data_IF_606189227018
#
_entry.id   IF_606189227018
#
_cell.length_a   1.000
_cell.length_b   1.000
_cell.length_c   1.000
_cell.angle_alpha   90.00
_cell.angle_beta   90.00
_cell.angle_gamma   90.00
#
_symmetry.space_group_name_H-M   'P 1'
#
loop_
_entity.id
_entity.type
_entity.pdbx_description
1 polymer ?
#
# COMPACT_ATOMS: atom_id res chain seq x y z
N UNK A 1 19.00 14.88 -25.52
CA UNK A 1 17.89 14.25 -24.66
C UNK A 1 18.43 14.62 -23.34
N UNK A 2 17.56 15.69 -22.29
CA UNK A 2 17.98 15.43 -20.78
C UNK A 2 17.74 14.13 -20.32
N UNK A 3 19.06 13.96 -19.37
CA UNK A 3 19.20 12.52 -18.51
C UNK A 3 17.54 12.32 -17.60
N UNK A 4 17.52 10.71 -17.52
CA UNK A 4 16.43 10.43 -16.96
C UNK A 4 15.98 11.01 -15.75
N UNK A 5 14.73 11.28 -15.14
CA UNK A 5 14.55 11.79 -13.56
C UNK A 5 14.10 10.51 -12.66
N UNK A 6 14.02 10.66 -11.29
CA UNK A 6 13.54 10.38 -10.49
C UNK A 6 12.12 11.37 -10.35
N UNK A 7 10.51 10.38 -10.22
CA UNK A 7 9.52 10.69 -9.82
C UNK A 7 9.01 10.57 -8.63
N UNK A 8 9.43 10.34 -7.37
CA UNK A 8 8.64 10.01 -6.03
C UNK A 8 7.32 10.43 -5.41
N UNK A 9 6.42 9.55 -5.99
CA UNK A 9 4.91 9.89 -5.25
C UNK A 9 4.64 8.67 -3.72
N UNK A 10 4.55 9.85 -2.37
CA UNK A 10 4.02 9.38 -1.40
C UNK A 10 2.69 9.42 -1.11
N UNK A 11 2.06 8.17 -1.19
CA UNK A 11 0.85 8.42 -0.75
C UNK A 11 0.64 7.73 0.85
N UNK A 12 -0.05 8.25 1.90
CA UNK A 12 0.17 8.23 2.96
C UNK A 12 -1.67 7.05 3.24
N UNK A 13 -1.20 6.32 4.69
CA UNK A 13 -2.57 6.08 5.25
C UNK A 13 -3.31 7.19 6.15
N UNK A 14 -4.75 6.81 6.22
CA UNK A 14 -5.73 7.66 6.88
C UNK A 14 -5.21 7.96 8.66
N UNK A 15 -5.79 9.59 9.05
CA UNK A 15 -5.58 9.73 10.29
C UNK A 15 -4.12 10.03 10.74
N UNK A 16 -3.12 10.38 9.55
CA UNK A 16 -2.08 10.61 10.02
C UNK A 16 -1.78 11.94 9.84
N UNK A 17 -1.41 13.33 10.73
CA UNK A 17 -1.05 13.99 10.84
C UNK A 17 0.55 14.63 10.23
N UNK A 18 0.75 15.40 9.03
CA UNK A 18 2.07 15.78 8.99
C UNK A 18 3.04 16.50 10.04
N UNK A 19 2.69 16.92 10.94
CA UNK A 19 3.51 17.61 12.13
C UNK A 19 4.55 16.84 12.53
N UNK A 20 3.60 14.96 12.89
CA UNK A 20 4.66 14.47 13.43
C UNK A 20 5.31 13.18 13.14
N UNK A 21 5.79 13.17 11.48
CA UNK A 21 6.33 11.73 10.69
C UNK A 21 6.14 10.49 11.43
N UNK A 22 5.17 10.15 11.49
CA UNK A 22 4.36 8.80 12.57
C UNK A 22 4.54 7.83 11.93
N UNK A 23 4.38 8.27 10.13
CA UNK A 23 4.32 6.72 9.03
C UNK A 23 5.93 6.86 8.56
N UNK A 24 5.96 5.99 7.70
CA UNK A 24 7.16 5.49 6.89
C UNK A 24 6.93 5.91 5.35
N UNK A 25 5.78 6.77 5.37
CA UNK A 25 5.80 7.11 3.89
C UNK A 25 6.40 8.35 4.60
N UNK A 26 5.89 9.03 5.38
CA UNK A 26 6.20 10.54 5.64
C UNK A 26 7.57 10.14 5.92
N UNK A 27 8.17 9.42 6.97
CA UNK A 27 9.42 8.86 7.38
C UNK A 27 10.56 8.98 6.05
N UNK A 28 10.38 7.96 4.93
CA UNK A 28 10.60 7.76 3.68
C UNK A 28 10.78 9.04 2.67
N UNK A 29 9.45 9.95 2.79
CA UNK A 29 9.46 11.06 2.15
C UNK A 29 10.66 12.29 2.76
N UNK A 30 11.01 12.07 4.18
CA UNK A 30 11.97 13.11 4.47
C UNK A 30 13.33 12.57 4.68
N UNK A 31 13.77 11.40 4.55
CA UNK A 31 15.21 10.81 4.08
C UNK A 31 15.38 10.63 2.68
N UNK A 32 14.42 11.05 1.79
CA UNK A 32 14.47 10.94 0.18
C UNK A 32 15.69 12.50 -0.50
N UNK A 33 16.33 12.54 -1.22
CA UNK A 33 16.94 13.77 -1.75
C UNK A 33 15.91 14.27 -2.51
N UNK A 34 15.71 16.28 -2.50
CA UNK A 34 14.65 16.82 -3.39
C UNK A 34 15.36 17.45 -4.57
N UNK A 35 15.37 17.28 -5.35
CA UNK A 35 16.55 18.17 -6.82
C UNK A 35 15.73 17.77 -8.09
N UNK A 36 16.49 18.95 -8.96
CA UNK A 36 15.74 18.51 -10.20
C UNK A 36 15.99 17.12 -11.24
N UNK A 37 16.87 16.13 -10.14
CA UNK A 37 17.15 14.85 -10.90
C UNK A 37 15.95 14.00 -9.94
N UNK A 38 15.86 14.24 -9.24
CA UNK A 38 14.12 13.52 -8.39
C UNK A 38 13.17 14.73 -7.52
N UNK A 39 12.11 14.57 -8.40
CA UNK A 39 10.70 15.55 -8.25
C UNK A 39 10.09 14.31 -6.79
N UNK A 40 9.71 15.15 -6.26
CA UNK A 40 8.63 14.64 -5.25
C UNK A 40 7.30 14.91 -4.74
N UNK A 41 6.29 14.19 -4.70
CA UNK A 41 5.29 14.54 -4.51
C UNK A 41 4.51 13.73 -2.94
N UNK A 42 4.31 14.75 -2.42
CA UNK A 42 3.49 13.95 -1.03
C UNK A 42 1.89 14.38 -0.70
N UNK A 43 1.04 13.11 -0.73
CA UNK A 43 -0.29 13.27 0.11
C UNK A 43 -0.46 12.92 1.86
N UNK A 44 -1.11 14.15 2.66
CA UNK A 44 -1.02 13.19 3.42
C UNK A 44 -2.26 12.00 3.58
N UNK A 45 -2.75 11.25 4.25
CA UNK A 45 -3.76 10.87 4.37
C UNK A 45 -4.90 10.92 4.48
N UNK A 46 -6.25 10.11 3.96
CA UNK A 46 -7.81 10.65 3.67
C UNK A 46 -7.84 10.93 5.77
N UNK A 47 -8.78 11.77 5.30
CA UNK A 47 -8.96 12.32 6.61
C UNK A 47 -7.92 13.11 7.69
N UNK A 48 -6.85 13.86 6.95
CA UNK A 48 -5.81 14.15 8.01
C UNK A 48 -6.05 15.72 7.92
N UNK A 49 -6.81 16.05 6.47
CA UNK A 49 -6.94 17.56 6.69
C UNK A 49 -8.11 18.27 7.32
N UNK A 50 -7.96 18.75 8.29
CA UNK A 50 -9.40 19.07 9.21
C UNK A 50 -10.50 19.76 7.91
N UNK A 51 -11.18 19.49 7.66
CA UNK A 51 -12.54 20.55 6.88
C UNK A 51 -12.70 21.36 7.98
N UNK A 52 -12.15 22.95 7.71
CA UNK A 52 -12.48 24.25 7.97
C UNK A 52 -13.86 24.54 9.06
N UNK A 53 -13.93 24.08 10.16
CA UNK A 53 -15.55 24.45 11.06
C UNK A 53 -16.14 22.79 11.23
N UNK A 54 -14.98 21.64 11.30
CA UNK A 54 -15.48 20.06 11.95
C UNK A 54 -14.68 20.32 13.41
N UNK A 55 -15.62 20.42 14.36
CA UNK A 55 -15.22 20.30 15.74
C UNK A 55 -15.58 18.97 16.14
N UNK A 56 -15.00 18.69 16.67
CA UNK A 56 -15.30 16.99 17.60
C UNK A 56 -14.79 15.60 16.84
N UNK A 57 -14.20 14.29 17.56
CA UNK A 57 -13.81 13.56 16.82
C UNK A 57 -14.55 12.55 16.81
N UNK A 58 -16.28 12.68 17.42
CA UNK A 58 -17.12 12.00 17.08
C UNK A 58 -17.57 12.02 15.23
N UNK A 59 -17.84 13.28 15.30
CA UNK A 59 -18.28 14.20 13.73
C UNK A 59 -17.42 13.38 13.13
N UNK A 60 -15.65 13.51 13.41
CA UNK A 60 -14.88 13.29 11.92
C UNK A 60 -14.90 11.67 12.07
N UNK A 61 -15.09 11.09 13.24
CA UNK A 61 -15.33 8.90 13.09
C UNK A 61 -16.23 9.18 11.89
N UNK A 62 -17.52 9.96 11.99
CA UNK A 62 -18.96 9.44 11.53
C UNK A 62 -18.76 10.14 9.92
N UNK A 63 -18.23 11.20 9.70
CA UNK A 63 -17.34 11.88 8.14
C UNK A 63 -16.54 11.14 7.60
N UNK A 64 -15.39 9.99 8.22
CA UNK A 64 -14.79 9.30 7.98
C UNK A 64 -14.89 7.99 7.38
N UNK A 65 -15.99 7.35 8.19
CA UNK A 65 -17.10 6.52 8.17
C UNK A 65 -17.94 6.55 6.57
N UNK A 66 -18.79 8.18 6.19
CA UNK A 66 -19.36 8.00 5.11
C UNK A 66 -18.04 8.03 3.77
N UNK A 67 -16.83 8.61 3.93
CA UNK A 67 -16.30 9.14 3.13
C UNK A 67 -15.94 8.02 2.76
N UNK A 68 -15.50 6.76 3.56
CA UNK A 68 -15.35 5.30 3.04
C UNK A 68 -15.57 4.73 2.18
N UNK A 69 -17.08 4.86 2.61
CA UNK A 69 -18.57 4.21 1.56
C UNK A 69 -18.41 4.60 0.75
N UNK A 70 -18.46 6.26 0.44
CA UNK A 70 -18.25 6.29 -0.76
C UNK A 70 -17.28 6.01 -1.99
N UNK A 71 -15.50 6.37 -1.42
CA UNK A 71 -14.78 6.15 -2.50
C UNK A 71 -14.40 7.63 -2.58
N UNK A 72 -14.87 8.46 -2.20
CA UNK A 72 -15.02 10.01 -2.73
C UNK A 72 -13.60 10.38 -3.14
N UNK A 73 -13.15 10.02 -1.05
CA UNK A 73 -11.59 10.79 -1.27
C UNK A 73 -10.14 9.51 -1.87
N UNK A 74 -10.51 9.00 -2.24
CA UNK A 74 -9.43 7.51 -3.04
C UNK A 74 -9.17 8.40 -4.07
N UNK A 75 -10.50 8.67 -4.82
CA UNK A 75 -10.56 9.49 -6.03
C UNK A 75 -9.83 10.96 -6.31
N UNK A 76 -10.44 11.29 -5.50
CA UNK A 76 -9.50 12.82 -4.91
C UNK A 76 -7.96 12.61 -4.76
N UNK A 77 -7.89 11.74 -3.84
CA UNK A 77 -5.88 11.28 -3.86
C UNK A 77 -5.61 11.07 -4.97
N UNK A 78 -6.14 9.96 -5.66
CA UNK A 78 -5.24 9.04 -7.02
C UNK A 78 -5.39 10.15 -8.50
N UNK A 79 -6.59 11.06 -8.16
CA UNK A 79 -6.53 11.66 -9.20
C UNK A 79 -5.99 13.02 -9.14
N UNK A 80 -5.40 13.99 -7.87
CA UNK A 80 -4.44 15.01 -7.52
C UNK A 80 -3.07 14.40 -8.00
N UNK A 81 -2.77 12.80 -7.38
CA UNK A 81 -1.24 12.42 -7.65
C UNK A 81 -0.99 12.44 -9.15
N UNK A 82 -2.39 11.47 -10.01
CA UNK A 82 -2.29 11.93 -11.41
C UNK A 82 -2.34 12.83 -11.97
N UNK A 83 -2.74 13.88 -12.08
CA UNK A 83 -2.70 15.37 -12.63
C UNK A 83 -1.30 15.52 -12.04
N UNK A 84 -0.82 15.67 -10.87
CA UNK A 84 1.24 15.79 -10.60
C UNK A 84 1.65 15.45 -11.52
N UNK A 85 1.52 14.13 -11.67
CA UNK A 85 2.36 12.78 -12.78
C UNK A 85 1.98 13.78 -14.25
N UNK A 86 0.83 13.92 -14.64
CA UNK A 86 0.49 14.81 -15.97
C UNK A 86 1.30 15.85 -16.10
N UNK A 87 1.48 16.88 -15.15
CA UNK A 87 2.34 18.28 -15.15
C UNK A 87 3.51 17.84 -15.66
N UNK A 88 4.20 16.74 -14.76
CA UNK A 88 5.84 16.70 -15.05
C UNK A 88 6.85 15.42 -15.36
N UNK A 89 5.61 15.12 -15.66
CA UNK A 89 6.05 13.43 -16.03
C UNK A 89 6.79 13.91 -17.60
N UNK A 90 8.27 13.16 -18.15
CA UNK A 90 9.18 13.30 -19.31
C UNK A 90 8.86 12.07 -19.59
N UNK A 91 9.30 11.33 -20.82
CA UNK A 91 9.69 10.27 -21.30
C UNK A 91 10.97 9.95 -20.93
N UNK A 92 11.36 8.46 -20.23
CA UNK A 92 12.37 8.34 -19.72
C UNK A 92 12.53 8.63 -18.47
N UNK A 93 11.84 9.02 -17.56
CA UNK A 93 11.78 9.31 -16.04
C UNK A 93 11.07 7.99 -15.54
N UNK A 94 11.75 8.23 -14.36
CA UNK A 94 11.39 6.53 -13.33
C UNK A 94 10.36 7.02 -12.47
N UNK A 95 9.04 6.12 -12.31
CA UNK A 95 8.49 6.39 -11.40
C UNK A 95 8.20 5.49 -9.87
N UNK A 96 8.52 6.27 -8.99
CA UNK A 96 8.31 5.25 -7.80
C UNK A 96 6.92 5.88 -7.01
N UNK A 97 6.51 4.77 -6.29
CA UNK A 97 5.10 4.86 -5.89
C UNK A 97 5.07 4.16 -4.28
N UNK A 98 5.19 5.03 -3.18
CA UNK A 98 5.29 4.17 -1.98
C UNK A 98 4.13 4.73 -1.12
N UNK A 99 3.19 3.53 -0.67
CA UNK A 99 2.17 3.72 0.26
C UNK A 99 2.34 2.95 1.40
N UNK A 100 1.75 3.35 2.33
CA UNK A 100 1.25 2.75 3.53
C UNK A 100 -0.47 2.46 3.99
N UNK A 101 -0.41 1.34 4.13
CA UNK A 101 -2.47 1.17 4.72
C UNK A 101 -3.39 1.43 3.40
N UNK A 102 -3.93 2.19 3.69
CA UNK A 102 -4.98 2.98 2.64
C UNK A 102 -3.84 3.67 1.59
N UNK A 103 -3.38 4.30 1.91
CA UNK A 103 -2.24 4.89 1.12
C UNK A 103 -1.43 3.89 -0.18
N UNK A 104 -1.51 2.89 0.11
CA UNK A 104 -0.69 1.43 -0.36
C UNK A 104 -1.44 0.95 -1.18
N UNK A 105 -3.02 0.85 -0.99
CA UNK A 105 -4.16 0.91 -2.00
C UNK A 105 -4.33 1.79 -2.95
N UNK A 106 -4.33 3.47 -2.37
CA UNK A 106 -4.35 4.17 -3.14
C UNK A 106 -2.98 4.63 -4.66
N UNK A 107 -1.77 4.21 -3.81
CA UNK A 107 -0.89 3.81 -5.34
C UNK A 107 -0.80 2.53 -6.21
N UNK A 108 -1.19 1.53 -5.46
CA UNK A 108 -1.64 0.25 -6.42
C UNK A 108 -3.06 0.96 -7.56
N UNK A 109 -4.16 1.26 -6.93
CA UNK A 109 -5.19 2.08 -7.33
C UNK A 109 -4.71 3.52 -8.53
N UNK A 110 -3.77 3.95 -8.02
CA UNK A 110 -2.95 5.09 -9.75
C UNK A 110 -2.11 4.46 -10.57
N UNK A 111 -1.69 3.24 -9.82
CA UNK A 111 -0.39 2.44 -11.03
C UNK A 111 -2.00 1.76 -11.87
N UNK A 112 -3.12 1.75 -11.21
CA UNK A 112 -3.85 0.35 -12.45
C UNK A 112 -4.67 1.77 -12.95
N UNK A 113 -5.23 2.67 -12.43
CA UNK A 113 -5.36 3.74 -13.23
C UNK A 113 -4.11 4.30 -14.26
N UNK A 114 -2.97 4.32 -14.32
CA UNK A 114 -1.93 4.45 -15.57
C UNK A 114 -1.91 3.34 -16.57
N UNK A 115 -2.31 1.95 -15.90
CA UNK A 115 -1.92 0.85 -16.90
C UNK A 115 -3.54 0.78 -17.60
N UNK A 116 -4.61 1.07 -17.16
CA UNK A 116 -5.56 1.04 -18.01
C UNK A 116 -5.84 2.20 -19.16
N UNK A 117 -5.78 3.69 -18.66
CA UNK A 117 -6.24 4.90 -19.07
C UNK A 117 -4.69 5.55 -19.64
N UNK A 118 -3.33 5.19 -19.25
CA UNK A 118 -2.35 5.88 -19.63
C UNK A 118 -2.12 7.15 -18.65
N UNK A 119 -0.98 8.01 -19.23
CA UNK A 119 -1.16 9.40 -17.94
C UNK A 119 -1.25 10.34 -19.11
N UNK A 120 -2.37 11.02 -18.93
CA UNK A 120 -2.53 12.46 -19.87
C UNK A 120 -1.28 12.99 -20.25
N UNK A 121 -1.46 13.41 -21.48
CA UNK A 121 -0.62 14.57 -21.61
C UNK A 121 -0.40 16.22 -20.69
N UNK A 122 0.86 16.47 -20.91
CA UNK A 122 0.29 17.85 -20.10
C UNK A 122 -0.58 19.37 -20.24
N UNK A 123 -1.37 20.08 -19.60
CA UNK A 123 -2.37 20.21 -19.75
C UNK A 123 -3.82 19.85 -19.86
N UNK A 124 -4.11 18.83 -20.12
CA UNK A 124 -5.26 18.39 -20.24
C UNK A 124 -5.90 17.57 -18.56
N UNK A 125 -5.76 18.86 -17.92
CA UNK A 125 -6.57 18.95 -16.61
C UNK A 125 -7.77 18.71 -16.22
N UNK A 126 -8.52 19.12 -17.28
CA UNK A 126 -9.92 19.12 -17.32
C UNK A 126 -10.55 17.49 -17.73
N UNK A 127 -9.66 16.85 -18.31
CA UNK A 127 -9.78 15.55 -18.74
C UNK A 127 -9.70 14.69 -17.97
N UNK A 128 -8.79 14.65 -16.62
CA UNK A 128 -8.35 13.87 -15.53
C UNK A 128 -9.60 13.03 -14.35
N UNK A 129 -10.97 13.76 -14.70
CA UNK A 129 -11.99 13.50 -14.13
C UNK A 129 -12.78 12.16 -15.05
N UNK A 130 -12.48 12.36 -17.10
CA UNK A 130 -13.05 11.62 -17.40
C UNK A 130 -12.06 10.38 -17.23
N UNK A 131 -10.78 10.76 -17.13
CA UNK A 131 -9.68 9.64 -17.14
C UNK A 131 -10.12 8.48 -15.83
N UNK A 132 -10.58 9.49 -14.57
CA UNK A 132 -10.71 7.96 -13.38
C UNK A 132 -11.91 7.73 -13.51
N UNK A 133 -13.31 8.50 -14.11
CA UNK A 133 -14.10 7.37 -14.64
C UNK A 133 -14.15 6.23 -15.58
N UNK A 134 -13.20 6.43 -16.79
CA UNK A 134 -12.93 5.38 -17.52
C UNK A 134 -12.49 4.14 -17.12
N UNK A 135 -11.34 4.57 -15.78
CA UNK A 135 -10.52 3.56 -14.78
C UNK A 135 -11.72 2.55 -14.56
N UNK A 136 -12.49 3.77 -13.49
CA UNK A 136 -13.55 3.07 -13.09
C UNK A 136 -14.61 2.33 -13.53
N UNK A 137 -15.10 2.94 -14.09
CA UNK A 137 -16.05 1.50 -15.39
C UNK A 137 -15.49 0.72 -15.56
N UNK A 138 -13.90 0.38 -15.38
CA UNK A 138 -13.58 -1.06 -16.02
C UNK A 138 -14.40 -2.34 -15.21
N UNK A 139 -14.66 -3.16 -15.27
CA UNK A 139 -15.63 -4.42 -14.67
C UNK A 139 -14.34 -5.04 -13.89
N UNK A 140 -14.68 -5.09 -12.65
CA UNK A 140 -13.97 -5.78 -11.52
C UNK A 140 -13.89 -6.97 -11.83
N UNK A 141 -12.55 -7.75 -12.07
CA UNK A 141 -12.35 -9.15 -11.48
C UNK A 141 -12.63 -9.52 -10.13
N UNK A 142 -13.08 -10.81 -9.98
CA UNK A 142 -13.56 -11.94 -10.90
C UNK A 142 -14.65 -11.69 -12.01
N UNK A 143 -15.24 -12.77 -13.21
CA UNK A 143 -16.45 -12.54 -13.27
C UNK A 143 -17.28 -13.03 -12.41
N UNK A 144 -18.61 -12.47 -12.44
CA UNK A 144 -20.02 -13.29 -12.16
C UNK A 144 -20.48 -14.63 -12.75
N UNK A 145 -20.97 -15.63 -12.39
CA UNK A 145 -21.09 -16.81 -13.06
C UNK A 145 -21.37 -16.32 -14.93
N UNK A 146 -21.99 -15.25 -15.10
CA UNK A 146 -21.77 -14.96 -16.61
C UNK A 146 -21.38 -14.14 -17.51
N UNK A 147 -20.04 -14.86 -17.26
CA UNK A 147 -19.10 -14.31 -18.46
C UNK A 147 -19.19 -15.06 -19.37
N UNK A 148 -20.02 -16.07 -19.47
CA UNK A 148 -20.31 -16.05 -21.40
C UNK A 148 -21.39 -15.51 -21.89
N UNK A 149 -21.65 -14.38 -21.24
CA UNK A 149 -23.16 -13.44 -22.02
C UNK A 149 -22.42 -13.09 -23.23
N UNK A 150 -23.15 -13.34 -24.05
CA UNK A 150 -22.55 -12.70 -25.83
C UNK A 150 -22.63 -10.83 -25.72
N UNK A 151 -23.48 -10.32 -24.73
CA UNK A 151 -23.54 -8.98 -24.50
C UNK A 151 -22.38 -8.27 -23.56
N UNK A 152 -22.51 -8.73 -22.06
CA UNK A 152 -21.03 -8.31 -21.77
C UNK A 152 -19.59 -8.50 -22.62
N UNK A 153 -19.55 -9.49 -23.15
CA UNK A 153 -18.39 -9.66 -24.38
C UNK A 153 -17.99 -8.39 -24.96
N UNK A 154 -19.53 -7.92 -25.92
CA UNK A 154 -19.47 -6.91 -26.84
C UNK A 154 -19.46 -5.75 -25.96
N UNK A 155 -19.95 -5.31 -24.73
CA UNK A 155 -19.96 -4.52 -23.96
C UNK A 155 -18.03 -4.55 -23.33
N UNK A 156 -18.05 -5.16 -23.03
CA UNK A 156 -15.96 -4.94 -22.90
C UNK A 156 -15.31 -5.21 -23.95
N UNK A 157 -15.85 -5.20 -25.09
CA UNK A 157 -14.85 -5.15 -26.54
C UNK A 157 -14.96 -4.00 -26.48
N UNK A 158 -16.10 -3.11 -26.49
CA UNK A 158 -16.27 -1.66 -27.05
C UNK A 158 -15.85 -1.08 -26.19
N UNK A 159 -15.59 -1.38 -25.13
CA UNK A 159 -15.08 -0.37 -23.76
C UNK A 159 -13.70 -0.31 -23.47
N UNK A 160 -12.81 -1.86 -24.33
CA UNK A 160 -11.46 -1.58 -24.58
C UNK A 160 -11.25 -0.63 -25.95
N UNK A 161 -11.91 -1.06 -27.17
CA UNK A 161 -12.20 -0.37 -28.13
C UNK A 161 -12.12 1.51 -28.10
N UNK A 162 -12.69 1.91 -26.84
CA UNK A 162 -12.75 2.90 -26.41
C UNK A 162 -11.27 3.31 -26.00
N UNK A 163 -11.07 2.45 -24.57
CA UNK A 163 -9.82 3.20 -23.94
C UNK A 163 -8.87 2.86 -25.12
N UNK A 164 -8.39 2.04 -25.89
CA UNK A 164 -7.60 2.40 -26.78
C UNK A 164 -7.26 3.56 -27.32
N UNK A 165 -8.59 3.74 -28.19
CA UNK A 165 -8.57 5.14 -28.94
C UNK A 165 -8.39 6.14 -27.69
N UNK A 166 -8.86 6.41 -26.82
CA UNK A 166 -8.74 7.25 -25.81
C UNK A 166 -7.11 7.54 -25.72
N UNK A 167 -6.06 6.70 -25.26
CA UNK A 167 -4.88 6.41 -24.91
C UNK A 167 -4.34 6.98 -25.96
N UNK A 168 -4.51 6.39 -27.19
CA UNK A 168 -3.59 6.81 -28.57
C UNK A 168 -3.65 8.38 -28.60
N UNK A 169 -5.05 8.83 -28.37
CA UNK A 169 -5.14 10.37 -28.75
C UNK A 169 -4.91 11.41 -27.58
N UNK A 170 -4.68 10.98 -25.97
CA UNK A 170 -4.54 11.45 -25.00
C UNK A 170 -3.32 11.50 -23.74
N UNK A 171 -3.25 10.16 -24.38
CA UNK A 171 -2.10 9.46 -22.96
C UNK A 171 -1.05 8.98 -23.89
N UNK A 172 -0.10 8.67 -22.56
CA UNK A 172 1.43 8.45 -22.95
C UNK A 172 1.82 7.33 -21.44
N UNK A 173 2.66 6.34 -22.79
CA UNK A 173 2.96 5.31 -21.72
C UNK A 173 4.02 5.64 -20.87
N UNK A 174 3.46 4.98 -19.49
CA UNK A 174 4.84 5.34 -18.08
C UNK A 174 5.03 4.41 -17.31
N UNK A 175 5.70 3.42 -17.35
CA UNK A 175 6.06 2.12 -16.92
C UNK A 175 6.28 2.63 -15.42
N UNK A 176 5.93 1.80 -14.62
CA UNK A 176 5.94 2.42 -12.87
C UNK A 176 7.66 1.36 -12.65
N UNK A 177 8.54 2.18 -12.29
CA UNK A 177 10.01 1.56 -11.40
C UNK A 177 9.42 0.93 -10.62
N UNK A 178 8.98 1.78 -9.58
CA UNK A 178 9.16 0.61 -8.15
C UNK A 178 7.88 1.26 -7.36
N UNK A 179 7.33 0.24 -6.74
CA UNK A 179 6.44 0.05 -6.20
C UNK A 179 6.36 -0.51 -4.60
N UNK A 180 7.13 0.71 -3.67
CA UNK A 180 7.16 0.18 -2.43
C UNK A 180 5.82 0.63 -1.07
N UNK A 181 5.53 -0.65 -0.87
CA UNK A 181 4.08 -0.61 0.17
C UNK A 181 4.19 -1.53 1.28
N UNK A 182 4.17 -0.94 2.75
CA UNK A 182 3.80 -1.22 3.73
C UNK A 182 1.95 -1.51 3.96
N UNK A 183 1.95 -2.80 4.50
CA UNK A 183 0.86 -3.09 5.15
C UNK A 183 -0.22 -2.90 4.64
N UNK A 184 -0.48 -3.20 3.16
CA UNK A 184 -1.49 -2.70 1.86
C UNK A 184 -3.00 -3.48 2.62
N UNK A 185 -3.43 -2.68 3.43
CA UNK A 185 -5.45 -2.94 3.41
C UNK A 185 -6.39 -2.47 2.48
N UNK A 186 -6.92 -3.24 1.74
CA UNK A 186 -8.20 -3.37 0.79
C UNK A 186 -9.37 -2.10 1.85
N UNK A 187 -9.65 -1.20 1.80
CA UNK A 187 -10.45 -0.62 2.72
C UNK A 187 -11.70 0.47 2.24
N UNK A 188 -11.45 0.65 0.56
CA UNK A 188 -12.22 1.62 -0.12
C UNK A 188 -14.09 0.69 -0.12
N UNK A 189 -15.09 1.62 0.23
CA UNK A 189 -16.34 0.60 -0.01
C UNK A 189 -17.02 0.36 1.79
N UNK A 190 -17.74 -0.01 1.71
CA UNK A 190 -18.21 -0.65 3.29
C UNK A 190 -17.37 -1.98 3.56
N UNK A 191 -16.88 -2.25 4.89
CA UNK A 191 -16.39 -3.79 5.08
C UNK A 191 -16.85 -4.69 4.22
N UNK A 192 -17.91 -4.42 4.72
CA UNK A 192 -19.07 -5.77 3.78
C UNK A 192 -18.98 -5.74 2.87
N UNK A 193 -19.26 -4.96 1.65
CA UNK A 193 -18.98 -4.53 0.09
C UNK A 193 -17.79 -3.74 -0.31
N UNK A 194 -16.61 -4.12 -0.17
CA UNK A 194 -15.64 -3.37 -0.52
C UNK A 194 -15.53 -3.10 -2.22
N UNK A 195 -14.70 -1.65 -2.51
CA UNK A 195 -14.55 -1.22 -3.10
C UNK A 195 -13.60 -1.60 -4.09
N UNK A 196 -14.08 -3.34 -4.93
CA UNK A 196 -12.17 -3.86 -5.77
C UNK A 196 -12.03 -2.50 -6.91
N UNK A 197 -10.69 -2.38 -7.25
CA UNK A 197 -10.46 -1.75 -8.29
C UNK A 197 -9.18 -2.27 -8.89
N UNK A 198 -9.40 -2.32 -10.59
CA UNK A 198 -8.80 -3.14 -11.42
C UNK A 198 -7.45 -3.11 -11.16
N UNK A 199 -6.10 -4.09 -11.54
CA UNK A 199 -5.03 -4.16 -11.12
C UNK A 199 -4.13 -3.33 -10.25
N UNK A 200 -4.91 -3.89 -9.40
CA UNK A 200 -4.44 -3.28 -7.79
C UNK A 200 -3.44 -4.10 -7.13
N UNK A 201 -3.52 -6.22 -7.54
CA UNK A 201 -3.20 -7.21 -7.25
C UNK A 201 -2.27 -7.25 -8.01
N UNK A 202 -2.30 -6.94 -9.40
CA UNK A 202 -1.50 -7.59 -10.87
C UNK A 202 -1.96 -6.66 -11.59
N UNK A 203 -0.28 -5.90 -11.68
CA UNK A 203 -0.30 -4.79 -12.79
C UNK A 203 1.04 -5.06 -13.18
N UNK A 204 0.66 -5.18 -15.13
CA UNK A 204 1.71 -5.04 -15.76
C UNK A 204 2.83 -4.33 -15.73
N UNK A 205 2.49 -2.88 -16.10
CA UNK A 205 3.60 -2.02 -16.01
C UNK A 205 4.40 -1.65 -14.55
N UNK A 206 4.29 -2.59 -13.97
CA UNK A 206 5.03 -2.32 -12.52
C UNK A 206 6.29 -3.18 -12.37
N UNK A 207 7.56 -2.70 -12.74
CA UNK A 207 8.79 -3.21 -12.71
C UNK A 207 9.52 -4.21 -11.36
N UNK A 208 9.25 -3.47 -10.25
CA UNK A 208 9.98 -3.98 -9.06
C UNK A 208 8.64 -3.77 -7.85
N UNK A 209 8.14 -4.71 -7.48
CA UNK A 209 7.22 -4.51 -6.47
C UNK A 209 7.93 -5.21 -4.99
N UNK A 210 7.93 -3.88 -4.39
CA UNK A 210 8.48 -4.52 -2.20
C UNK A 210 6.93 -4.17 -1.67
N UNK A 211 6.65 -5.19 -0.93
CA UNK A 211 5.68 -4.94 -0.11
C UNK A 211 5.92 -5.49 1.52
N UNK A 212 6.35 -4.79 2.53
CA UNK A 212 6.42 -5.27 3.37
C UNK A 212 5.21 -5.34 4.25
N UNK A 213 4.48 -6.78 4.81
CA UNK A 213 3.90 -7.32 5.60
C UNK A 213 3.24 -7.56 6.85
N UNK A 214 2.58 -6.94 7.87
CA UNK A 214 2.53 -7.23 9.13
C UNK A 214 1.80 -8.67 9.65
N UNK A 215 3.03 -9.57 10.09
CA UNK A 215 2.82 -11.24 10.79
C UNK A 215 1.77 -11.20 11.91
N UNK A 216 1.42 -10.41 12.55
CA UNK A 216 1.01 -10.55 13.75
C UNK A 216 0.08 -9.46 13.56
N UNK A 217 -0.99 -9.01 12.73
CA UNK A 217 -2.00 -8.32 12.87
C UNK A 217 -3.12 -9.34 12.81
N UNK A 218 -3.69 -9.00 13.72
CA UNK A 218 -5.06 -9.76 14.07
C UNK A 218 -6.27 -9.39 14.02
N UNK A 219 -6.64 -8.06 13.27
CA UNK A 219 -7.83 -7.41 13.65
C UNK A 219 -8.39 -7.60 12.04
N UNK A 220 -9.49 -8.36 11.73
CA UNK A 220 -10.25 -8.89 10.75
C UNK A 220 -11.27 -7.76 9.22
N UNK A 221 -11.09 -6.79 9.91
CA UNK A 221 -10.91 -5.68 9.36
C UNK A 221 -9.44 -4.98 8.66
N UNK A 222 -8.13 -5.55 8.61
CA UNK A 222 -7.03 -5.50 8.14
C UNK A 222 -6.62 -6.62 7.47
N UNK A 223 -7.41 -6.71 6.35
CA UNK A 223 -6.86 -7.90 5.88
C UNK A 223 -5.90 -7.43 4.86
N UNK A 224 -4.64 -8.24 4.17
CA UNK A 224 -3.50 -7.98 3.12
C UNK A 224 -4.40 -8.03 2.11
N UNK A 225 -3.61 -7.22 1.35
CA UNK A 225 -3.93 -7.30 -0.24
C UNK A 225 -2.62 -7.81 -1.00
N UNK A 226 -2.10 -8.60 -0.98
CA UNK A 226 -0.80 -9.35 -1.66
C UNK A 226 -0.84 -9.70 -2.65
N UNK A 227 0.19 -9.32 -2.91
CA UNK A 227 0.43 -9.36 -5.07
C UNK A 227 -0.22 -10.61 -5.52
N UNK A 228 -0.58 -11.00 -6.70
CA UNK A 228 -0.68 -11.84 -7.86
C UNK A 228 0.15 -13.52 -7.23
N UNK A 229 -0.24 -14.74 -6.88
CA UNK A 229 0.50 -15.49 -6.44
C UNK A 229 1.82 -15.80 -7.89
N UNK A 230 0.92 -15.67 -9.02
CA UNK A 230 2.12 -15.76 -10.30
C UNK A 230 2.46 -14.35 -10.52
N UNK A 231 3.51 -13.43 -10.57
CA UNK A 231 4.16 -12.48 -11.38
C UNK A 231 4.26 -12.69 -12.81
N UNK A 232 4.42 -11.66 -13.27
CA UNK A 232 4.85 -11.79 -14.93
C UNK A 232 6.63 -12.04 -14.38
N UNK A 233 7.40 -13.20 -15.56
CA UNK A 233 8.36 -13.32 -15.41
C UNK A 233 9.59 -11.71 -15.65
N UNK A 234 8.43 -10.83 -16.33
CA UNK A 234 9.70 -9.66 -16.66
C UNK A 234 9.56 -8.42 -14.62
N UNK A 235 8.87 -8.87 -13.84
CA UNK A 235 8.86 -8.63 -12.88
C UNK A 235 9.55 -8.24 -11.51
N UNK A 236 9.94 -8.47 -10.57
CA UNK A 236 10.41 -8.35 -9.58
C UNK A 236 9.94 -8.41 -8.40
N UNK A 237 9.31 -9.42 -7.57
CA UNK A 237 8.47 -8.91 -6.66
C UNK A 237 8.62 -9.50 -5.72
N UNK A 238 8.79 -8.76 -4.41
CA UNK A 238 8.86 -9.18 -3.22
C UNK A 238 8.02 -8.61 -2.16
N UNK A 239 6.94 -9.65 -1.36
CA UNK A 239 6.04 -10.00 -0.17
C UNK A 239 7.04 -10.58 1.63
N UNK A 240 7.54 -9.05 2.01
CA UNK A 240 8.13 -9.83 3.21
C UNK A 240 7.35 -9.17 4.33
N UNK A 241 7.23 -10.45 5.10
CA UNK A 241 6.77 -10.56 6.57
C UNK A 241 7.33 -10.18 7.63
N UNK A 242 6.98 -9.09 8.30
CA UNK A 242 7.89 -8.51 9.50
C UNK A 242 6.55 -8.98 11.03
N UNK A 243 7.70 -9.27 11.91
CA UNK A 243 7.31 -9.10 13.19
C UNK A 243 6.36 -8.04 13.77
N UNK A 244 5.14 -7.65 14.56
CA UNK A 244 4.44 -6.54 14.91
C UNK A 244 3.13 -6.30 13.92
N UNK A 245 2.36 -5.40 14.21
CA UNK A 245 1.35 -5.09 14.03
C UNK A 245 1.23 -4.37 12.88
N UNK A 246 0.27 -3.82 12.43
CA UNK A 246 0.16 -2.99 11.33
C UNK A 246 0.65 -1.43 11.46
N UNK A 247 0.59 -1.07 12.47
CA UNK A 247 1.56 0.21 12.50
C UNK A 247 3.12 -0.33 13.25
N UNK A 248 3.67 -1.12 13.43
CA UNK A 248 4.74 -1.80 13.48
C UNK A 248 5.63 -2.16 12.17
N UNK A 249 4.52 -2.42 11.07
CA UNK A 249 5.39 -2.69 9.40
C UNK A 249 5.06 -1.11 8.97
N UNK A 250 4.03 -0.22 8.95
CA UNK A 250 3.95 0.65 8.86
C UNK A 250 4.36 2.05 9.09
N UNK A 251 4.81 2.37 10.20
CA UNK A 251 4.75 3.59 11.39
C UNK A 251 3.39 3.90 11.66
N UNK A 252 3.42 4.53 12.45
CA UNK A 252 1.95 5.85 12.93
C UNK A 252 1.55 5.25 14.75
N UNK A 253 1.74 4.55 15.31
CA UNK A 253 1.49 4.15 16.75
C UNK A 253 2.17 5.55 17.37
N UNK A 254 1.25 6.14 18.07
CA UNK A 254 1.49 7.30 18.88
C UNK A 254 2.37 7.10 20.14
N UNK A 255 3.42 7.52 20.27
CA UNK A 255 4.75 7.24 20.83
C UNK A 255 5.55 7.94 22.28
N UNK A 256 4.09 8.54 22.81
CA UNK A 256 4.22 9.97 23.93
C UNK A 256 6.15 9.89 24.22
N UNK A 257 6.56 10.26 23.26
CA UNK A 257 7.74 10.91 23.05
C UNK A 257 8.82 9.37 22.36
N UNK A 258 8.72 8.28 22.44
CA UNK A 258 9.38 7.25 22.19
C UNK A 258 9.39 6.66 20.76
N UNK A 259 10.42 7.07 20.03
CA UNK A 259 10.16 5.78 18.85
C UNK A 259 9.83 4.51 18.75
N UNK A 260 8.75 3.92 17.82
CA UNK A 260 8.73 2.36 17.61
C UNK A 260 9.84 2.26 16.50
N UNK A 261 10.84 1.64 17.85
CA UNK A 261 12.05 0.76 17.54
C UNK A 261 11.59 0.01 16.18
N UNK A 262 10.80 -1.19 16.62
CA UNK A 262 10.43 -2.26 15.68
C UNK A 262 9.95 -1.93 14.51
N UNK A 263 9.59 -0.98 14.46
CA UNK A 263 8.71 -0.19 13.30
C UNK A 263 10.16 0.03 12.19
N UNK A 264 11.19 0.66 12.63
CA UNK A 264 12.92 1.07 12.31
C UNK A 264 12.55 -0.06 11.02
N UNK A 265 13.11 -1.54 11.24
CA UNK A 265 12.87 -2.34 10.42
C UNK A 265 12.56 -2.53 9.16
N UNK A 266 11.35 -2.60 8.95
CA UNK A 266 10.78 -2.29 7.52
C UNK A 266 11.36 -1.55 6.58
N UNK A 267 11.21 -0.24 7.94
CA UNK A 267 11.68 1.02 6.99
C UNK A 267 12.91 1.13 5.94
N UNK A 268 14.37 0.17 6.97
CA UNK A 268 15.51 0.52 6.32
C UNK A 268 15.07 -0.65 5.67
N UNK A 269 14.32 -1.60 5.72
CA UNK A 269 14.33 -2.64 4.57
C UNK A 269 13.46 -2.13 3.14
N UNK A 270 13.22 -1.73 3.20
CA UNK A 270 12.30 -0.71 2.54
C UNK A 270 13.12 0.37 1.40
N UNK A 271 14.06 1.13 2.14
CA UNK A 271 14.83 2.35 1.64
C UNK A 271 16.06 1.32 0.96
N UNK A 272 16.48 0.17 1.54
CA UNK A 272 17.68 -0.42 0.84
C UNK A 272 17.25 -0.75 -0.52
N UNK A 273 15.94 -1.19 -0.67
CA UNK A 273 15.59 -1.84 -1.70
C UNK A 273 15.31 -0.82 -2.94
N UNK A 274 14.88 0.50 -2.11
CA UNK A 274 14.76 1.40 -3.26
C UNK A 274 16.01 2.14 -3.89
N UNK A 275 17.08 1.96 -2.81
CA UNK A 275 18.49 2.62 -2.71
C UNK A 275 18.59 1.63 -3.97
N UNK A 276 18.92 0.40 -3.98
CA UNK A 276 19.37 -0.36 -4.92
C UNK A 276 18.60 -0.36 -6.55
N UNK A 277 17.36 0.29 -6.38
CA UNK A 277 16.67 0.38 -7.81
C UNK A 277 17.06 1.79 -8.09
N UNK A 278 17.83 2.61 -7.43
CA UNK A 278 18.31 4.02 -8.09
C UNK A 278 17.31 5.06 -7.29
N UNK A 279 16.97 4.66 -6.41
CA UNK A 279 16.26 5.86 -5.43
C UNK A 279 17.39 7.04 -4.73
N UNK A 280 16.98 7.78 -4.85
CA UNK A 280 18.38 9.26 -4.18
C UNK A 280 18.00 9.09 -2.86
N UNK A 281 18.75 9.26 -1.93
CA UNK A 281 18.60 9.65 -0.51
C UNK A 281 19.54 10.99 -0.18
N UNK A 282 19.04 11.56 0.90
CA UNK A 282 19.65 12.59 1.01
C UNK A 282 20.70 11.96 2.43
N UNK A 283 21.85 12.01 2.14
CA UNK A 283 22.79 11.71 3.06
C UNK A 283 22.70 11.93 5.25
N UNK A 284 22.81 12.78 4.98
CA UNK A 284 22.37 13.71 6.02
C UNK A 284 21.35 13.11 7.09
N UNK A 285 19.95 13.37 6.70
CA UNK A 285 19.23 12.95 6.97
C UNK A 285 19.03 11.15 7.32
N UNK A 286 19.19 10.98 6.06
CA UNK A 286 19.72 9.22 6.03
C UNK A 286 20.75 9.00 7.70
N UNK A 287 21.77 9.66 8.09
CA UNK A 287 22.74 9.16 8.74
C UNK A 287 21.97 10.03 10.09
N UNK A 288 21.05 10.50 10.43
CA UNK A 288 20.51 11.24 11.39
C UNK A 288 19.08 10.24 11.71
N UNK A 289 18.60 9.68 10.79
CA UNK A 289 16.89 8.79 10.73
C UNK A 289 17.72 7.92 12.32
N UNK A 290 19.02 7.27 12.47
CA UNK A 290 18.77 6.25 13.22
C UNK A 290 18.18 4.88 12.74
N UNK A 291 18.01 4.39 12.07
CA UNK A 291 17.98 3.26 10.71
C UNK A 291 18.84 1.89 11.23
N UNK A 292 18.42 0.72 11.28
CA UNK A 292 19.04 -0.33 11.78
C UNK A 292 20.09 -0.67 10.21
N UNK A 293 21.41 -1.10 11.05
CA UNK A 293 22.39 -1.72 10.00
C UNK A 293 21.57 -3.38 9.47
N UNK A 294 20.61 -3.58 8.80
CA UNK A 294 20.23 -4.78 8.24
C UNK A 294 20.86 -5.99 8.08
N UNK A 295 22.87 -5.75 7.68
CA UNK A 295 23.48 -6.65 7.80
C UNK A 295 24.52 -6.69 9.29
N UNK A 296 23.81 -6.02 9.71
CA UNK A 296 24.78 -6.29 11.85
C UNK A 296 23.92 -6.90 12.38
N UNK A 297 23.87 -8.37 12.80
CA UNK A 297 23.12 -9.17 13.45
C UNK A 297 23.02 -8.85 15.06
N UNK A 298 23.98 -7.91 15.41
CA UNK A 298 23.66 -7.60 16.76
C UNK A 298 22.74 -5.88 17.28
N UNK A 299 23.31 -5.07 16.20
CA UNK A 299 22.15 -3.93 15.73
C UNK A 299 21.10 -4.23 15.57
N UNK A 300 20.57 -5.56 14.32
CA UNK A 300 19.37 -5.90 14.61
C UNK A 300 18.62 -6.54 15.21
N UNK A 301 19.13 -7.20 16.55
CA UNK A 301 18.70 -7.85 17.42
C UNK A 301 17.84 -6.89 18.47
N UNK A 302 18.23 -5.75 18.57
CA UNK A 302 17.75 -4.84 19.65
C UNK A 302 16.57 -4.21 19.28
N UNK A 303 16.36 -3.69 17.68
CA UNK A 303 14.95 -3.65 16.69
C UNK A 303 14.06 -4.74 17.03
N UNK A 304 15.04 -5.83 16.52
CA UNK A 304 14.26 -7.20 16.35
C UNK A 304 13.43 -7.67 17.74
N UNK A 305 13.66 -7.03 19.15
CA UNK A 305 13.44 -7.33 20.45
C UNK A 305 12.32 -6.08 20.80
N UNK A 306 12.65 -4.82 20.32
CA UNK A 306 11.52 -3.97 20.57
C UNK A 306 10.24 -4.39 21.16
N UNK A 307 9.37 -3.50 21.97
CA UNK A 307 8.24 -3.59 22.17
C UNK A 307 7.14 -3.53 20.87
N UNK A 308 6.17 -5.14 21.17
CA UNK A 308 5.27 -4.95 19.82
C UNK A 308 4.01 -4.60 20.34
N UNK A 309 3.48 -3.56 19.07
CA UNK A 309 1.57 -2.91 19.38
C UNK A 309 1.03 -4.20 18.96
N UNK A 310 -0.19 -4.57 19.84
CA UNK A 310 -1.52 -5.40 19.31
C UNK A 310 -2.70 -4.42 19.79
N UNK A 311 -2.98 -4.11 18.89
CA UNK A 311 -4.49 -2.88 18.51
C UNK A 311 -5.81 -4.05 19.60
N UNK A 312 -5.24 -5.51 18.86
CA UNK A 312 -7.04 -5.96 19.17
C UNK A 312 -7.30 -6.00 20.61
N UNK A 313 -6.15 -5.73 21.76
CA UNK A 313 -6.63 -6.08 23.14
C UNK A 313 -7.54 -3.99 23.80
N UNK A 314 -8.12 -3.53 22.60
CA UNK A 314 -9.55 -2.16 22.77
C UNK A 314 -10.07 -2.89 22.28
N UNK A 315 -11.07 -2.57 23.66
CA UNK A 315 -12.41 -3.54 23.89
C UNK A 315 -13.17 -3.00 22.19
N UNK A 316 -13.02 -2.20 21.71
CA UNK A 316 -14.17 -1.55 20.23
C UNK A 316 -13.65 -3.00 19.51
N UNK A 317 -12.13 -3.19 19.08
CA UNK A 317 -11.86 -4.51 18.79
C UNK A 317 -12.47 -5.59 18.92
N UNK A 318 -12.02 -5.81 20.40
CA UNK A 318 -12.40 -7.22 20.66
C UNK A 318 -14.13 -7.42 20.24
N UNK A 319 -14.83 -6.38 20.18
CA UNK A 319 -16.41 -6.45 20.07
C UNK A 319 -16.74 -6.94 18.75
N UNK A 320 -15.94 -5.68 17.98
CA UNK A 320 -16.12 -6.07 16.35
C UNK A 320 -15.78 -8.03 16.19
N UNK A 321 -14.66 -8.51 16.49
CA UNK A 321 -14.14 -9.87 16.44
C UNK A 321 -15.14 -10.86 16.92
N UNK A 322 -16.11 -10.78 17.77
CA UNK A 322 -17.10 -11.40 18.10
C UNK A 322 -18.25 -11.31 17.48
N UNK A 323 -18.60 -10.10 16.84
CA UNK A 323 -19.34 -9.76 16.25
C UNK A 323 -19.49 -10.59 15.05
N UNK A 324 -20.63 -11.08 14.34
CA UNK A 324 -20.81 -12.02 13.27
C UNK A 324 -21.22 -11.07 12.10
N UNK A 325 -19.90 -10.07 11.86
CA UNK A 325 -20.25 -9.13 10.85
C UNK A 325 -19.28 -10.05 9.00
N UNK A 326 -20.11 -9.85 8.33
CA UNK A 326 -19.24 -10.60 6.83
C UNK A 326 -18.16 -9.88 6.60
N UNK A 327 -17.10 -10.61 6.60
CA UNK A 327 -15.66 -10.56 6.16
C UNK A 327 -15.19 -11.07 5.37
N UNK A 328 -14.04 -10.65 4.45
CA UNK A 328 -13.17 -11.38 3.67
C UNK A 328 -11.83 -11.99 3.96
N UNK A 329 -11.37 -12.47 3.55
CA UNK A 329 -9.94 -12.81 3.72
C UNK A 329 -9.60 -13.27 2.45
N UNK A 330 -8.05 -13.85 2.42
CA UNK A 330 -6.94 -14.66 1.27
C UNK A 330 -6.80 -15.80 1.86
N UNK A 331 -7.21 -16.68 1.24
CA UNK A 331 -6.80 -18.13 1.06
C UNK A 331 -4.97 -18.07 0.76
N UNK A 332 -4.04 -19.50 1.26
CA UNK A 332 -3.22 -19.39 0.60
C UNK A 332 -3.01 -19.73 -0.32
N UNK A 333 -3.63 -19.94 -1.58
CA UNK A 333 -3.57 -20.36 -2.89
C UNK A 333 -4.08 -18.47 -3.67
N UNK A 334 -4.29 -17.66 -2.94
CA UNK A 334 -4.56 -16.34 -3.14
C UNK A 334 -5.65 -15.83 -3.60
N UNK A 335 -6.88 -17.01 -3.21
CA UNK A 335 -7.89 -16.70 -4.10
C UNK A 335 -9.26 -16.03 -2.66
N UNK A 336 -9.67 -14.88 -2.79
CA UNK A 336 -11.38 -13.82 -2.16
C UNK A 336 -12.09 -15.05 -1.76
N UNK A 337 -12.37 -15.38 0.06
CA UNK A 337 -13.28 -15.85 0.33
C UNK A 337 -14.15 -14.74 0.93
N UNK A 338 -15.41 -14.76 1.16
CA UNK A 338 -16.68 -14.25 2.14
C UNK A 338 -16.88 -14.62 3.21
N UNK A 339 -16.77 -14.49 4.65
CA UNK A 339 -17.71 -15.76 5.30
C UNK A 339 -17.96 -14.70 6.07
N UNK A 340 -19.47 -15.11 7.04
CA UNK A 340 -20.55 -14.91 7.89
C UNK A 340 -19.93 -15.64 9.30
N UNK A 341 -18.94 -15.34 9.93
CA UNK A 341 -18.44 -15.54 11.91
C UNK A 341 -17.71 -14.65 11.76
N UNK A 342 -18.37 -15.19 13.46
CA UNK A 342 -17.04 -14.30 14.26
C UNK A 342 -15.66 -14.72 13.79
N UNK A 343 -14.42 -13.30 13.89
CA UNK A 343 -13.14 -13.71 13.48
C UNK A 343 -12.40 -14.30 14.38
N UNK A 344 -12.63 -13.73 15.77
CA UNK A 344 -11.83 -13.71 17.18
C UNK A 344 -10.62 -13.88 16.76
N UNK A 345 -9.60 -12.73 16.50
CA UNK A 345 -8.73 -12.14 16.33
C UNK A 345 -7.26 -13.50 15.51
N UNK A 346 -7.86 -14.00 14.60
CA UNK A 346 -7.48 -15.12 13.87
C UNK A 346 -5.91 -14.78 13.32
N UNK A 347 -4.93 -15.44 13.57
CA UNK A 347 -3.83 -14.60 12.51
C UNK A 347 -4.37 -14.36 11.35
N UNK A 348 -2.96 -13.77 10.26
CA UNK A 348 -2.80 -13.82 8.89
C UNK A 348 -2.81 -15.10 7.96
N UNK A 349 -3.46 -15.73 7.14
CA UNK A 349 -2.63 -16.49 6.43
C UNK A 349 -1.78 -16.92 5.73
N UNK A 350 -0.46 -16.90 6.19
CA UNK A 350 0.95 -17.26 4.87
C UNK A 350 0.39 -18.30 3.97
N UNK A 351 0.57 -17.81 2.45
CA UNK A 351 1.79 -19.09 1.61
C UNK A 351 2.42 -19.68 1.62
N UNK A 352 2.56 -20.42 0.96
CA UNK A 352 3.79 -21.42 0.96
C UNK A 352 5.04 -21.06 0.72
N UNK A 353 5.99 -21.38 0.36
CA UNK A 353 7.48 -20.08 0.33
C UNK A 353 7.66 -18.71 0.37
N UNK A 354 6.09 -17.97 1.34
CA UNK A 354 6.47 -17.04 2.14
C UNK A 354 7.36 -16.48 2.61
N UNK A 355 8.03 -15.38 2.01
CA UNK A 355 9.61 -14.43 2.29
C UNK A 355 9.31 -13.57 4.10
N UNK A 356 9.87 -14.10 4.58
CA UNK A 356 10.01 -13.54 5.98
C UNK A 356 10.95 -13.28 6.40
N UNK A 357 11.45 -12.13 6.83
CA UNK A 357 12.27 -11.34 7.12
C UNK A 357 13.30 -11.90 8.37
N UNK A 358 14.21 -12.14 8.53
CA UNK A 358 15.46 -12.67 9.84
C UNK A 358 14.95 -11.78 10.83
N UNK A 359 14.58 -10.95 10.52
CA UNK A 359 14.31 -10.20 12.59
C UNK A 359 13.01 -10.99 13.25
N UNK A 360 12.40 -11.73 12.39
CA UNK A 360 11.11 -12.22 13.05
C UNK A 360 11.97 -13.87 14.02
N UNK A 361 12.82 -14.32 13.30
CA UNK A 361 13.30 -15.47 13.82
C UNK A 361 14.28 -15.32 15.24
N UNK A 362 15.06 -13.71 14.71
CA UNK A 362 15.73 -13.40 16.19
C UNK A 362 14.94 -13.33 17.54
N UNK A 363 13.52 -12.30 16.90
CA UNK A 363 12.74 -12.43 18.26
C UNK A 363 12.09 -13.92 18.82
N UNK A 364 12.15 -14.91 17.61
CA UNK A 364 11.63 -15.86 17.82
C UNK A 364 12.27 -16.86 18.62
N UNK A 365 13.69 -16.81 18.79
CA UNK A 365 14.97 -17.48 19.32
C UNK A 365 14.79 -16.71 20.93
N UNK A 366 14.87 -15.48 20.41
CA UNK A 366 15.46 -14.52 21.80
C UNK A 366 14.09 -14.33 22.85
N UNK A 367 13.06 -14.10 22.59
CA UNK A 367 12.39 -14.00 23.11
C UNK A 367 10.99 -14.87 23.24
N UNK A 368 10.96 -15.50 24.40
CA UNK A 368 10.00 -16.98 24.82
C UNK A 368 9.03 -16.56 24.53
N UNK A 369 8.32 -15.29 25.22
CA UNK A 369 6.94 -14.85 24.61
C UNK A 369 6.23 -14.61 23.69
N UNK A 370 7.45 -15.08 22.37
CA UNK A 370 6.85 -14.62 20.95
C UNK A 370 6.35 -16.01 20.07
N UNK A 371 5.62 -16.45 20.21
CA UNK A 371 4.84 -17.40 19.79
C UNK A 371 4.33 -17.24 18.18
N UNK A 372 4.11 -16.35 17.08
CA UNK A 372 2.73 -16.28 16.04
C UNK A 372 2.68 -17.81 15.72
N UNK A 373 0.99 -17.96 15.61
CA UNK A 373 0.68 -19.02 15.28
C UNK A 373 0.43 -19.32 13.89
N UNK A 374 0.95 -18.11 12.94
CA UNK A 374 1.11 -18.94 11.57
C UNK A 374 2.07 -18.70 10.52
N UNK A 375 3.39 -19.00 11.46
CA UNK A 375 4.57 -19.47 10.70
C UNK A 375 4.65 -20.54 10.35
N UNK A 376 5.09 -20.97 9.09
CA UNK A 376 4.92 -21.70 8.73
C UNK A 376 6.40 -22.57 8.53
N UNK A 377 6.41 -23.98 8.21
CA UNK A 377 7.90 -24.61 7.94
C UNK A 377 8.33 -24.73 6.99
N UNK A 378 7.66 -24.28 5.46
CA UNK A 378 7.54 -23.60 4.63
C UNK A 378 8.28 -22.62 3.91
N UNK A 379 8.47 -21.13 5.16
CA UNK A 379 8.83 -20.17 4.55
C UNK A 379 10.13 -20.38 4.09
N UNK A 380 10.69 -18.90 3.53
CA UNK A 380 11.55 -18.72 2.76
C UNK A 380 12.65 -17.24 3.89
N UNK A 381 13.45 -17.42 4.56
CA UNK A 381 13.94 -16.30 5.06
C UNK A 381 15.04 -15.52 4.23
N UNK A 382 14.56 -14.39 4.35
CA UNK A 382 14.97 -13.48 3.71
C UNK A 382 15.85 -12.11 4.82
N UNK A 383 16.94 -11.42 4.28
CA UNK A 383 17.73 -10.10 4.59
C UNK A 383 16.94 -8.77 4.41
#
# INVERSE_FOLDING_TARGET
MTAPRNIVVCLDGTNNSPADARTHVQRLYRLIEKSSAQLTYYQPGVGTLEPIGVLGPLRRRALMGLDSGSGWMLQRHVSAAYQFLSDVYREGDRLYLFGFSRGAYSVRVLAGMLATVGLLHPGMREMVAFAWQAYESLPAFPPQADAASPRRQQALRDYFRRIRSFRKSYSRRVPVHFLGLWDTVSSVGLPWLPRVYSHTASNPIVATVRHAVALDEHRGNFVQNLWTPKPSPKQDVREVWFAGGHGDVGGGYPTGGRDIELARIPLAWMLREAEAAGLLTDAQARAEAGLPDLSDDEAMQRFALAPRHDEIHHWLWQLSERLPIPRWSQSADGRWERHWRPHHARARTLRPGALVHESVYQRLRLCSAYRPSNLRDDVVLVR
#
